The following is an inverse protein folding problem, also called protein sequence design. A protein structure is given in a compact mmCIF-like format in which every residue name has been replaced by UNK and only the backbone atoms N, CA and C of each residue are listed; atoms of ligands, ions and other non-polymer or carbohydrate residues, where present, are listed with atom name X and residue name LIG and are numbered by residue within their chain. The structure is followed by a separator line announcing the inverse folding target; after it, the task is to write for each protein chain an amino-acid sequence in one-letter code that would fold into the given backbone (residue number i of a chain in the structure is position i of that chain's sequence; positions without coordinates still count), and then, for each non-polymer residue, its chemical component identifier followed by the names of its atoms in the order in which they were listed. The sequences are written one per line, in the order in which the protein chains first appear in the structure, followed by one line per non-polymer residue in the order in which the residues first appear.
data_IF_295673413295
#
_entry.id   IF_295673413295
#
_cell.length_a   1.000
_cell.length_b   1.000
_cell.length_c   1.000
_cell.angle_alpha   90.00
_cell.angle_beta   90.00
_cell.angle_gamma   90.00
#
_symmetry.space_group_name_H-M   'P 1'
#
loop_
_entity.id
_entity.type
_entity.pdbx_description
1 polymer ?
#
# COMPACT_ATOMS: atom_id res chain seq x y z
N UNK A 1 -20.45 -11.45 7.66
CA UNK A 1 -19.48 -11.32 7.88
C UNK A 1 -19.87 -10.07 7.22
N UNK A 2 -18.78 -8.87 7.51
CA UNK A 2 -19.18 -7.63 7.31
C UNK A 2 -17.67 -7.17 6.10
N UNK A 3 -17.75 -7.06 4.72
CA UNK A 3 -16.24 -6.48 4.08
C UNK A 3 -16.06 -5.13 5.12
N UNK A 4 -14.44 -5.41 4.70
CA UNK A 4 -13.64 -3.50 5.16
C UNK A 4 -13.21 -3.20 3.71
N UNK A 5 -13.76 -2.17 3.41
CA UNK A 5 -12.55 -1.57 2.20
C UNK A 5 -11.69 -0.79 2.42
N UNK A 6 -10.71 -1.07 1.90
CA UNK A 6 -9.58 -0.93 2.38
C UNK A 6 -8.37 0.38 1.08
N UNK A 7 -7.72 0.84 1.29
CA UNK A 7 -6.95 1.68 0.38
C UNK A 7 -5.58 2.03 0.74
N UNK A 8 -4.43 2.16 0.23
CA UNK A 8 -3.27 1.62 0.32
C UNK A 8 -2.34 2.78 -0.77
N UNK A 9 -1.95 3.49 -0.19
CA UNK A 9 -0.44 4.21 -1.09
C UNK A 9 0.46 3.95 -0.57
N UNK A 10 1.73 3.89 -1.37
CA UNK A 10 3.29 3.44 -1.24
C UNK A 10 3.84 4.98 -2.09
N UNK A 11 4.77 5.24 -0.29
CA UNK A 11 5.04 6.00 -1.20
C UNK A 11 6.83 5.89 -0.88
N UNK A 12 7.85 6.22 -1.86
CA UNK A 12 9.54 5.90 -1.85
C UNK A 12 9.63 5.68 -3.26
N UNK A 13 10.88 5.35 -3.43
CA UNK A 13 12.18 5.33 -4.64
C UNK A 13 10.99 4.33 -5.53
N UNK A 14 10.99 4.52 -7.07
CA UNK A 14 10.15 3.62 -8.15
C UNK A 14 10.45 2.33 -8.02
N UNK A 15 12.37 2.35 -7.64
CA UNK A 15 12.52 1.19 -7.49
C UNK A 15 12.08 -0.04 -6.76
N UNK A 16 11.96 0.40 -6.12
CA UNK A 16 11.14 -0.30 -4.35
C UNK A 16 9.92 -0.81 -4.97
N UNK A 17 9.08 0.43 -4.95
CA UNK A 17 7.42 0.67 -5.21
C UNK A 17 7.18 -0.72 -6.36
N UNK A 18 8.23 -1.07 -7.84
CA UNK A 18 7.70 -2.00 -8.61
C UNK A 18 8.85 -3.22 -7.99
N UNK A 19 9.31 -3.12 -7.37
CA UNK A 19 10.01 -4.64 -6.54
C UNK A 19 8.44 -5.27 -5.67
N UNK A 20 8.18 -4.14 -4.79
CA UNK A 20 6.52 -4.51 -4.08
C UNK A 20 5.79 -5.20 -5.01
N UNK A 21 5.20 -4.12 -5.81
CA UNK A 21 4.17 -4.64 -6.96
C UNK A 21 4.44 -5.93 -7.69
N UNK A 22 5.61 -6.05 -7.41
CA UNK A 22 5.76 -7.31 -8.35
C UNK A 22 6.00 -8.72 -7.27
N UNK A 23 6.16 -8.67 -6.11
CA UNK A 23 6.91 -9.69 -5.43
C UNK A 23 5.70 -10.11 -4.43
N UNK A 24 4.60 -8.97 -4.25
CA UNK A 24 3.90 -8.44 -2.92
C UNK A 24 2.29 -8.66 -3.76
N UNK A 25 1.79 -8.94 -4.79
CA UNK A 25 0.46 -8.60 -5.00
C UNK A 25 0.82 -9.69 -5.80
N UNK A 26 -0.20 -10.82 -5.72
CA UNK A 26 -0.62 -11.85 -6.91
C UNK A 26 -1.54 -11.87 -7.40
N UNK A 27 -2.29 -11.73 -8.59
CA UNK A 27 -3.45 -11.83 -9.27
C UNK A 27 -3.76 -13.23 -9.74
N UNK A 28 -4.69 -14.03 -9.43
CA UNK A 28 -4.97 -15.48 -9.65
C UNK A 28 -5.37 -15.16 -11.39
N UNK A 29 -4.87 -16.31 -11.91
CA UNK A 29 -5.12 -16.92 -13.30
C UNK A 29 -6.88 -16.96 -13.40
N UNK A 30 -7.20 -16.24 -14.22
CA UNK A 30 -8.99 -15.97 -14.36
C UNK A 30 -9.78 -15.05 -13.68
N UNK A 31 -8.94 -14.55 -12.64
CA UNK A 31 -10.16 -13.00 -12.38
C UNK A 31 -10.14 -12.05 -13.49
N UNK A 32 -11.62 -12.03 -13.57
CA UNK A 32 -12.06 -11.05 -14.62
C UNK A 32 -12.71 -9.85 -14.08
N UNK A 33 -11.69 -8.83 -14.07
CA UNK A 33 -12.05 -7.20 -14.04
C UNK A 33 -13.34 -6.71 -14.51
N UNK A 34 -14.03 -7.60 -15.44
CA UNK A 34 -14.85 -6.61 -16.09
C UNK A 34 -16.51 -7.71 -15.58
N UNK A 35 -16.22 -8.46 -14.80
CA UNK A 35 -17.44 -9.29 -14.25
C UNK A 35 -18.26 -8.41 -13.58
N UNK A 36 -18.92 -7.76 -14.14
CA UNK A 36 -19.72 -6.52 -13.13
C UNK A 36 -20.95 -7.10 -13.02
N UNK A 37 -21.50 -8.48 -12.97
CA UNK A 37 -22.40 -8.96 -12.41
C UNK A 37 -22.72 -8.97 -10.64
N UNK A 38 -22.64 -7.85 -10.30
CA UNK A 38 -22.88 -7.61 -8.91
C UNK A 38 -22.83 -6.36 -8.48
N UNK A 39 -22.60 -5.42 -9.10
CA UNK A 39 -21.48 -4.30 -8.46
C UNK A 39 -19.92 -4.40 -8.04
N UNK A 40 -19.58 -5.70 -8.39
CA UNK A 40 -18.24 -5.48 -8.73
C UNK A 40 -17.10 -5.03 -9.35
N UNK A 41 -16.15 -3.94 -9.32
CA UNK A 41 -15.40 -3.39 -10.27
C UNK A 41 -14.07 -3.62 -9.47
N UNK A 42 -13.87 -4.93 -9.73
CA UNK A 42 -12.26 -5.45 -9.04
C UNK A 42 -11.91 -6.86 -9.40
N UNK A 43 -10.46 -7.36 -8.96
CA UNK A 43 -10.11 -8.41 -9.33
C UNK A 43 -9.88 -9.43 -7.59
N UNK A 44 -9.88 -10.79 -7.48
CA UNK A 44 -9.60 -11.35 -6.33
C UNK A 44 -7.65 -10.98 -6.68
N UNK A 45 -7.22 -10.67 -5.32
CA UNK A 45 -5.93 -10.85 -5.35
C UNK A 45 -5.29 -11.40 -3.99
N UNK A 46 -4.25 -11.78 -3.99
CA UNK A 46 -3.83 -12.39 -2.60
C UNK A 46 -2.13 -10.77 -2.63
N UNK A 47 -2.58 -10.17 -1.35
CA UNK A 47 -1.69 -9.36 -0.47
C UNK A 47 -1.06 -9.30 0.00
N UNK A 48 0.88 -9.76 -0.06
CA UNK A 48 1.55 -10.66 0.83
C UNK A 48 3.19 -10.91 0.15
N UNK A 49 3.85 -12.00 1.12
CA UNK A 49 4.67 -12.04 0.59
C UNK A 49 4.86 -13.63 0.51
N UNK A 50 4.52 -14.34 -0.74
CA UNK A 50 4.93 -15.53 -0.97
C UNK A 50 6.48 -16.48 -1.08
N UNK A 51 6.76 -16.91 -0.67
CA UNK A 51 8.25 -17.84 0.01
C UNK A 51 9.34 -17.20 -0.81
N UNK A 52 10.35 -16.19 -0.20
CA UNK A 52 11.57 -16.33 0.02
C UNK A 52 12.41 -16.11 1.32
N UNK A 53 11.97 -17.09 2.32
CA UNK A 53 12.48 -17.30 3.30
C UNK A 53 12.31 -18.92 3.31
N UNK A 54 13.59 -19.48 3.75
CA UNK A 54 14.22 -20.94 3.54
C UNK A 54 13.11 -21.31 4.60
N UNK A 55 12.14 -22.49 4.79
CA UNK A 55 11.18 -22.93 5.73
C UNK A 55 12.59 -23.60 6.76
N UNK A 56 12.73 -22.52 8.03
CA UNK A 56 13.75 -23.29 9.32
C UNK A 56 12.90 -25.04 9.25
N UNK A 57 13.60 -25.91 9.21
CA UNK A 57 13.29 -27.25 9.66
C UNK A 57 12.89 -27.46 11.04
N UNK A 58 11.47 -27.73 10.99
CA UNK A 58 10.74 -27.45 12.83
C UNK A 58 9.81 -26.28 12.58
N UNK A 59 9.13 -25.46 11.51
CA UNK A 59 8.42 -24.51 11.98
C UNK A 59 7.39 -25.24 10.86
N UNK A 60 6.33 -25.55 11.47
CA UNK A 60 5.23 -26.19 11.27
C UNK A 60 4.09 -25.08 10.05
N UNK A 61 4.49 -24.06 10.70
CA UNK A 61 3.07 -22.42 9.96
C UNK A 61 4.26 -21.89 8.74
N UNK A 62 3.22 -22.59 7.94
CA UNK A 62 2.76 -22.04 6.53
C UNK A 62 2.05 -21.07 7.32
N UNK A 63 2.99 -20.02 7.92
CA UNK A 63 1.98 -18.72 7.41
C UNK A 63 1.34 -18.04 6.39
N UNK A 64 0.27 -18.83 5.51
CA UNK A 64 0.29 -17.75 4.41
C UNK A 64 0.54 -16.25 5.08
N UNK A 65 1.38 -15.55 4.41
CA UNK A 65 1.99 -14.78 4.91
C UNK A 65 1.47 -13.39 3.84
N UNK A 66 0.10 -13.88 3.82
CA UNK A 66 -0.80 -12.82 2.83
C UNK A 66 -2.27 -13.10 3.24
N UNK A 67 -2.74 -12.32 2.92
CA UNK A 67 -4.13 -11.92 2.55
C UNK A 67 -5.01 -11.84 1.51
N UNK A 68 -6.01 -12.82 1.57
CA UNK A 68 -6.87 -12.85 0.10
C UNK A 68 -7.35 -11.61 0.20
N UNK A 69 -7.54 -11.03 -0.93
CA UNK A 69 -8.60 -9.81 -1.19
C UNK A 69 -9.00 -9.79 -2.28
N UNK A 70 -10.04 -9.07 -2.40
CA UNK A 70 -10.98 -9.02 -3.74
C UNK A 70 -11.22 -7.28 -3.76
N UNK A 71 -12.01 -7.12 -4.67
CA UNK A 71 -12.30 -5.83 -5.52
C UNK A 71 -11.03 -4.93 -5.56
N UNK A 72 -9.61 -5.94 -6.16
CA UNK A 72 -8.36 -5.10 -6.04
C UNK A 72 -8.60 -4.17 -7.02
N UNK A 73 -8.36 -3.15 -6.84
CA UNK A 73 -7.85 -1.73 -8.34
C UNK A 73 -6.79 -0.93 -7.96
N UNK A 74 -5.51 -0.74 -9.06
CA UNK A 74 -4.85 -0.01 -8.85
C UNK A 74 -5.33 1.55 -9.38
N UNK A 75 -4.72 1.98 -9.05
CA UNK A 75 -4.14 3.47 -9.72
C UNK A 75 -3.00 4.06 -10.50
N UNK A 76 -3.58 4.96 -11.38
CA UNK A 76 -2.17 5.25 -12.13
C UNK A 76 -1.12 5.34 -11.35
N UNK A 77 0.06 4.52 -11.37
CA UNK A 77 0.94 5.05 -10.92
C UNK A 77 1.75 6.02 -10.98
N UNK A 78 2.39 6.87 -9.83
CA UNK A 78 2.90 8.53 -10.29
C UNK A 78 4.42 8.55 -9.90
N UNK A 79 4.92 9.14 -10.44
CA UNK A 79 6.58 8.97 -9.64
C UNK A 79 6.79 9.15 -8.28
N UNK A 80 7.10 8.40 -7.84
CA UNK A 80 7.46 8.27 -6.24
C UNK A 80 6.00 7.98 -5.31
N UNK A 81 4.98 7.03 -5.97
CA UNK A 81 4.07 6.59 -5.47
C UNK A 81 3.17 6.32 -6.35
N UNK A 82 2.50 4.94 -5.64
CA UNK A 82 1.54 3.98 -6.23
C UNK A 82 0.53 3.94 -5.16
N UNK A 83 -0.99 3.26 -5.75
CA UNK A 83 -2.33 3.35 -4.97
C UNK A 83 -2.74 2.20 -5.11
N UNK A 84 -3.76 1.16 -4.30
CA UNK A 84 -4.84 0.40 -4.69
C UNK A 84 -5.37 -0.05 -3.77
N UNK A 85 -6.49 -0.10 -3.94
CA UNK A 85 -7.61 -0.16 -3.00
C UNK A 85 -8.31 -1.80 -3.20
N UNK A 86 -8.59 -2.63 -2.13
CA UNK A 86 -9.38 -3.98 -2.28
C UNK A 86 -10.51 -3.73 -1.08
N UNK A 87 -10.81 -4.82 -0.56
CA UNK A 87 -11.76 -5.34 0.46
C UNK A 87 -11.23 -6.84 1.15
N UNK A 88 -11.65 -6.95 2.39
CA UNK A 88 -10.91 -8.18 3.08
C UNK A 88 -12.24 -8.28 3.99
N UNK A 89 -12.01 -9.14 4.29
CA UNK A 89 -13.28 -9.96 5.66
C UNK A 89 -12.91 -9.08 6.81
N UNK A 90 -14.02 -8.73 7.79
CA UNK A 90 -14.18 -8.08 8.75
C UNK A 90 -13.34 -6.63 8.64
N UNK A 91 -11.76 -6.68 8.82
CA UNK A 91 -10.73 -5.85 9.17
C UNK A 91 -9.31 -5.56 8.17
N UNK A 92 -8.89 -4.16 8.50
CA UNK A 92 -7.42 -4.13 7.49
C UNK A 92 -6.63 -5.22 8.16
N UNK A 93 -5.81 -5.71 7.30
CA UNK A 93 -4.85 -6.66 7.88
C UNK A 93 -3.70 -6.43 8.18
N UNK A 94 -3.68 -5.73 8.88
CA UNK A 94 -2.19 -4.91 9.73
C UNK A 94 -0.92 -5.90 10.04
N UNK A 95 -1.31 -7.28 10.69
CA UNK A 95 -0.13 -8.22 10.62
C UNK A 95 0.54 -8.16 9.35
N UNK A 96 -0.47 -8.57 8.13
CA UNK A 96 0.44 -8.63 6.94
C UNK A 96 1.13 -7.41 6.45
N UNK A 97 0.60 -6.10 6.83
CA UNK A 97 1.38 -4.92 6.37
C UNK A 97 2.47 -4.65 7.37
N UNK A 98 2.25 -5.38 8.44
CA UNK A 98 3.56 -4.92 9.57
C UNK A 98 4.70 -5.38 8.66
N UNK A 99 4.70 -7.26 8.55
CA UNK A 99 5.30 -7.83 7.75
C UNK A 99 6.20 -7.32 6.48
N UNK A 100 4.81 -6.45 5.44
CA UNK A 100 5.47 -6.18 4.57
C UNK A 100 6.14 -4.84 4.80
N UNK A 101 6.08 -3.86 5.89
CA UNK A 101 6.77 -2.56 6.04
C UNK A 101 8.56 -2.90 6.42
N UNK A 102 8.65 -4.19 7.05
CA UNK A 102 9.81 -4.64 8.13
C UNK A 102 10.46 -5.27 6.80
N UNK A 103 9.67 -5.87 5.54
CA UNK A 103 10.41 -6.22 4.56
C UNK A 103 10.99 -4.79 3.10
N UNK A 104 10.16 -3.66 3.41
CA UNK A 104 10.34 -2.56 2.33
C UNK A 104 10.43 -1.69 3.85
N UNK A 105 11.53 -1.51 3.95
CA UNK A 105 11.84 -0.31 4.64
C UNK A 105 12.08 1.08 4.12
N UNK A 106 12.56 1.09 3.09
CA UNK A 106 12.20 2.52 2.42
C UNK A 106 10.89 2.69 1.50
N UNK A 107 9.64 2.06 1.83
CA UNK A 107 8.46 2.85 1.29
C UNK A 107 8.06 2.94 2.72
N UNK A 108 7.13 3.84 2.50
CA UNK A 108 5.94 4.31 3.77
C UNK A 108 4.49 4.46 2.67
N UNK A 109 3.82 3.52 3.74
CA UNK A 109 2.44 3.27 3.66
C UNK A 109 1.56 3.70 4.42
N UNK A 110 0.59 4.33 3.64
CA UNK A 110 -0.52 5.13 3.78
C UNK A 110 -2.03 4.20 3.57
N UNK A 111 -2.12 4.04 5.02
CA UNK A 111 -3.60 3.06 5.22
C UNK A 111 -4.84 3.65 5.11
N UNK A 112 -5.82 3.55 4.91
CA UNK A 112 -7.09 3.69 4.83
C UNK A 112 -8.16 2.82 4.76
N UNK A 113 -8.81 2.38 6.05
CA UNK A 113 -10.32 1.68 6.18
C UNK A 113 -11.37 2.28 6.45
N UNK A 114 -12.51 1.61 6.06
CA UNK A 114 -13.68 1.22 6.31
C UNK A 114 -14.41 0.32 6.74
N UNK A 115 -15.06 -0.03 7.73
CA UNK A 115 -16.20 -1.22 7.64
C UNK A 115 -17.50 -0.91 6.76
N UNK A 116 -17.75 -1.71 6.16
CA UNK A 116 -19.48 -1.79 5.32
C UNK A 116 -20.15 -1.48 5.85
N UNK A 117 -20.62 -1.61 7.36
CA UNK A 117 -21.54 -1.34 8.15
C UNK A 117 -20.85 -0.06 8.87
N UNK A 118 -20.22 0.94 8.62
CA UNK A 118 -19.96 1.92 9.28
C UNK A 118 -19.61 1.61 11.22
N UNK A 119 -19.33 0.38 11.23
CA UNK A 119 -18.92 0.63 12.43
C UNK A 119 -17.53 0.73 13.01
N UNK A 120 -16.61 0.88 12.31
CA UNK A 120 -15.46 1.36 12.38
C UNK A 120 -14.30 2.11 11.63
N UNK A 121 -13.91 2.77 11.68
CA UNK A 121 -12.19 3.22 10.29
C UNK A 121 -11.30 3.25 10.71
N UNK A 122 -10.10 3.47 9.83
CA UNK A 122 -8.83 3.88 10.32
C UNK A 122 -7.90 3.82 9.43
N UNK A 123 -6.61 5.14 9.29
CA UNK A 123 -6.10 5.54 9.06
C UNK A 123 -4.45 5.41 9.36
N UNK A 124 -3.74 5.98 8.96
CA UNK A 124 -2.53 6.02 9.14
C UNK A 124 -0.73 5.51 8.37
N UNK A 125 -0.07 5.21 9.08
CA UNK A 125 1.00 4.78 7.96
C UNK A 125 1.32 3.22 8.99
N UNK A 126 1.98 2.43 7.82
CA UNK A 126 3.12 1.33 8.41
C UNK A 126 3.98 2.04 7.55
N UNK A 127 5.79 1.87 8.33
CA UNK A 127 6.33 2.74 8.30
C UNK A 127 6.39 4.41 8.15
N UNK A 128 5.95 4.75 9.26
CA UNK A 128 5.57 6.26 9.26
C UNK A 128 7.16 7.13 8.92
N UNK A 129 7.20 8.51 7.79
CA UNK A 129 7.52 8.99 7.98
C UNK A 129 7.96 9.92 9.34
N UNK A 130 8.91 10.74 9.60
CA UNK A 130 9.37 11.58 10.88
C UNK A 130 7.99 12.33 10.77
N UNK A 131 7.20 12.17 11.87
CA UNK A 131 6.25 12.80 12.47
C UNK A 131 4.70 12.30 11.78
N UNK A 132 4.87 11.40 10.97
CA UNK A 132 3.47 10.73 10.62
C UNK A 132 2.99 9.75 11.72
N UNK A 133 1.76 9.70 11.53
CA UNK A 133 0.56 8.69 12.59
C UNK A 133 0.92 7.25 12.47
N UNK A 134 1.37 6.26 13.29
CA UNK A 134 1.12 5.14 12.83
C UNK A 134 -0.61 4.82 12.52
N UNK A 135 -0.10 3.55 11.49
CA UNK A 135 -2.12 3.18 11.47
C UNK A 135 -2.56 2.84 12.75
N UNK A 136 -3.65 2.52 12.91
CA UNK A 136 -4.82 2.55 13.85
C UNK A 136 -6.22 2.10 13.03
N UNK A 137 -7.26 1.37 13.25
CA UNK A 137 -8.35 0.67 13.04
C UNK A 137 -10.04 1.28 14.03
N UNK A 138 -9.20 1.88 15.46
CA UNK A 138 -10.54 1.60 15.88
C UNK A 138 -10.95 3.40 15.84
N UNK A 139 -11.27 3.68 14.97
CA UNK A 139 -12.16 5.51 15.00
C UNK A 139 -13.18 5.00 14.80
N UNK A 140 -14.53 5.60 15.50
CA UNK A 140 -15.82 5.82 15.48
C UNK A 140 -16.14 6.48 13.75
N UNK A 141 -16.60 6.25 12.90
CA UNK A 141 -17.25 6.64 11.82
C UNK A 141 -18.49 7.75 12.28
N UNK A 142 -18.00 8.98 11.71
CA UNK A 142 -19.40 9.81 11.95
C UNK A 142 -20.63 9.67 11.49
N UNK A 143 -21.49 9.86 11.82
CA UNK A 143 -22.92 9.81 11.47
C UNK A 143 -23.28 10.70 9.75
N UNK A 144 -22.42 11.85 9.69
CA UNK A 144 -22.51 12.55 8.41
C UNK A 144 -21.51 12.00 7.38
N UNK A 145 -20.99 10.76 7.96
CA UNK A 145 -19.28 10.77 6.92
C UNK A 145 -19.78 10.51 5.24
N UNK A 146 -21.04 9.69 4.98
CA UNK A 146 -21.36 9.51 3.69
C UNK A 146 -21.73 11.22 2.98
N UNK A 147 -22.45 11.76 3.70
CA UNK A 147 -23.38 12.84 3.13
C UNK A 147 -22.70 13.71 3.61
N UNK A 148 -21.36 14.28 4.31
CA UNK A 148 -21.10 15.34 4.46
C UNK A 148 -19.40 15.28 3.87
N UNK A 149 -19.28 15.05 2.82
CA UNK A 149 -18.55 14.44 1.31
C UNK A 149 -16.85 13.81 2.35
N UNK A 150 -17.40 12.44 2.85
CA UNK A 150 -16.20 11.48 2.69
C UNK A 150 -14.95 11.25 3.24
N UNK A 151 -14.34 12.42 3.21
CA UNK A 151 -13.20 12.18 3.79
C UNK A 151 -12.47 13.15 4.87
N UNK A 152 -13.50 12.76 6.02
CA UNK A 152 -13.04 13.05 7.72
C UNK A 152 -12.50 12.17 8.75
N UNK A 153 -11.38 11.27 8.29
CA UNK A 153 -10.87 10.22 9.35
C UNK A 153 -9.78 11.24 9.74
N UNK A 154 -9.34 12.27 9.48
CA UNK A 154 -7.93 13.73 10.11
C UNK A 154 -8.80 14.54 10.03
N UNK A 155 -8.07 15.37 11.52
CA UNK A 155 -8.77 16.74 11.58
C UNK A 155 -7.82 17.69 10.86
N UNK A 156 -8.97 18.47 10.55
CA UNK A 156 -8.23 19.48 9.40
C UNK A 156 -6.73 19.91 9.60
N UNK A 157 -6.23 20.11 11.41
CA UNK A 157 -4.79 19.99 11.78
C UNK A 157 -3.97 19.08 11.46
N UNK A 158 -4.01 17.86 11.25
CA UNK A 158 -3.33 16.44 11.43
C UNK A 158 -3.87 16.05 9.69
N UNK A 159 -4.49 16.57 8.53
CA UNK A 159 -4.73 16.16 7.27
C UNK A 159 -4.14 17.20 6.68
N UNK A 160 -3.69 18.52 6.98
CA UNK A 160 -2.61 19.70 6.60
C UNK A 160 -1.02 19.17 6.96
N UNK A 161 -1.19 18.80 8.28
CA UNK A 161 0.44 17.71 8.42
C UNK A 161 0.45 16.71 7.59
N UNK A 162 -0.18 15.46 7.21
CA UNK A 162 -0.19 14.16 6.42
C UNK A 162 0.02 14.96 5.01
N UNK A 163 -0.71 15.96 4.58
CA UNK A 163 -0.43 16.73 3.08
C UNK A 163 0.70 17.44 3.17
N UNK A 164 1.55 17.81 3.84
CA UNK A 164 3.06 18.64 4.29
C UNK A 164 4.04 17.38 4.09
N UNK A 165 3.61 15.78 4.74
CA UNK A 165 4.47 14.90 4.33
C UNK A 165 4.98 14.21 3.48
N UNK A 166 3.23 13.83 2.76
CA UNK A 166 3.06 13.35 1.59
C UNK A 166 3.84 14.12 0.15
N UNK A 167 3.69 15.74 0.66
CA UNK A 167 4.48 16.32 -0.53
C UNK A 167 5.75 15.77 0.18
N UNK A 168 6.57 16.02 1.10
CA UNK A 168 8.51 16.22 1.09
C UNK A 168 8.34 14.38 1.04
N UNK A 169 7.57 13.37 0.97
CA UNK A 169 8.22 12.09 0.33
C UNK A 169 7.94 12.26 -1.38
N UNK A 170 7.14 12.59 -1.76
CA UNK A 170 7.54 12.91 -3.44
C UNK A 170 8.60 13.66 -3.68
N UNK A 171 8.30 14.54 -2.69
CA UNK A 171 9.84 15.37 -3.36
C UNK A 171 11.22 14.93 -3.32
N UNK A 172 11.18 13.96 -1.91
CA UNK A 172 12.89 13.11 -1.71
C UNK A 172 12.22 11.76 -2.75
N UNK A 173 11.35 10.98 -2.91
CA UNK A 173 11.35 10.08 -3.79
C UNK A 173 11.92 10.46 -5.78
N UNK A 174 11.50 11.57 -5.85
CA UNK A 174 12.07 12.15 -7.26
C UNK A 174 13.55 12.23 -7.17
N UNK A 175 13.98 12.83 -5.95
CA UNK A 175 15.57 13.30 -6.12
C UNK A 175 16.14 12.19 -6.15
N UNK A 176 15.75 11.12 -5.34
CA UNK A 176 16.03 9.37 -5.29
C UNK A 176 16.36 9.25 -6.78
N UNK A 177 15.17 9.24 -7.77
CA UNK A 177 15.27 8.68 -9.00
C UNK A 177 16.14 9.72 -9.73
N UNK A 178 16.13 10.53 -9.39
CA UNK A 178 17.36 11.33 -10.59
C UNK A 178 18.61 11.15 -10.17
N UNK A 179 18.59 10.76 -8.77
CA UNK A 179 20.36 10.45 -8.76
C UNK A 179 20.78 9.15 -9.26
N UNK A 180 19.90 8.39 -9.12
CA UNK A 180 19.68 6.87 -10.03
C UNK A 180 19.73 6.90 -11.12
N UNK A 181 19.43 7.43 -11.84
CA UNK A 181 19.44 7.62 -13.36
C UNK A 181 21.11 8.53 -13.73
N UNK A 182 21.13 9.24 -13.00
CA UNK A 182 22.48 9.87 -13.10
C UNK A 182 23.84 9.17 -13.11
N UNK A 183 23.50 8.19 -11.89
CA UNK A 183 24.50 7.10 -11.88
C UNK A 183 24.96 6.28 -12.67
N UNK A 184 23.67 5.50 -13.28
CA UNK A 184 23.52 4.62 -14.43
C UNK A 184 24.02 5.08 -15.78
N UNK A 185 23.67 6.25 -16.37
CA UNK A 185 24.18 7.23 -17.09
C UNK A 185 25.80 7.65 -17.18
N UNK A 186 26.02 7.68 -15.39
CA UNK A 186 27.66 7.52 -15.60
C UNK A 186 28.58 6.40 -15.92
N UNK A 187 27.79 5.60 -15.55
CA UNK A 187 28.48 3.86 -15.26
C UNK A 187 28.16 3.51 -17.23
N UNK A 188 27.54 4.14 -17.95
CA UNK A 188 27.02 4.25 -19.06
C UNK A 188 28.53 4.64 -20.24
N UNK A 189 28.67 5.85 -19.52
CA UNK A 189 29.62 6.12 -19.96
C UNK A 189 31.03 5.52 -20.17
N UNK A 190 31.28 5.47 -18.70
CA UNK A 190 32.54 4.44 -18.49
C UNK A 190 32.94 3.42 -18.94
N UNK A 191 31.93 2.72 -19.39
CA UNK A 191 31.60 1.49 -19.94
C UNK A 191 32.32 2.40 -22.05
N UNK A 192 31.78 3.01 -22.07
CA UNK A 192 32.00 3.33 -23.84
C UNK A 192 33.37 4.12 -24.13
N UNK A 193 33.68 4.88 -23.06
CA UNK A 193 34.98 5.33 -22.99
C UNK A 193 36.37 4.55 -22.52
N UNK A 194 36.16 3.14 -21.98
CA UNK A 194 36.83 2.76 -21.69
C UNK A 194 37.28 1.16 -22.87
N UNK A 195 36.79 1.54 -23.59
CA UNK A 195 37.16 0.89 -24.95
C UNK A 195 37.89 1.22 -26.07
#
# INVERSE_FOLDING_TARGET
MTDCWNSVTLYGPSAEIERFRRLCIDLPPGSDPQDVSGGWDGYDTYIGFDGVMPAEPGCNSRRAQGEYAWNYREHAPQPGSWSFAFDTDQSFPEGVFEDLAALFPALHFDCDCIDALDDYMGCGWFNPPTGGEPFRQDMEVPADYWTGGGSRKRTPEVDAKHTALVKALLDAAQDADRRSSKFETFVHVLKEVGR
#
